data_IF_579750821511
#
_entry.id   IF_579750821511
#
_cell.length_a   1.000
_cell.length_b   1.000
_cell.length_c   1.000
_cell.angle_alpha   90.00
_cell.angle_beta   90.00
_cell.angle_gamma   90.00
#
_symmetry.space_group_name_H-M   'P 1'
#
loop_
_entity.id
_entity.type
_entity.pdbx_description
1 polymer ?
#
# COMPACT_ATOMS: atom_id res chain seq x y z
N UNK A 1 -32.12 16.46 -23.32
CA UNK A 1 -32.16 17.01 -21.84
C UNK A 1 -30.65 16.65 -21.54
N UNK A 2 -29.73 17.67 -21.23
CA UNK A 2 -28.51 17.60 -20.84
C UNK A 2 -28.64 17.08 -19.61
N UNK A 3 -27.53 15.96 -19.50
CA UNK A 3 -27.78 15.04 -18.18
C UNK A 3 -26.80 16.52 -17.40
N UNK A 4 -26.67 16.54 -16.01
CA UNK A 4 -25.84 17.59 -15.46
C UNK A 4 -24.60 16.49 -14.76
N UNK A 5 -23.66 17.31 -15.26
CA UNK A 5 -22.53 16.36 -14.04
C UNK A 5 -22.53 16.31 -12.78
N UNK A 6 -22.54 14.73 -12.24
CA UNK A 6 -22.86 14.70 -10.94
C UNK A 6 -20.80 14.21 -10.15
N UNK A 7 -20.63 15.01 -9.21
CA UNK A 7 -19.74 14.30 -8.48
C UNK A 7 -20.22 12.63 -7.82
N UNK A 8 -19.24 11.63 -8.22
CA UNK A 8 -19.42 10.62 -7.29
C UNK A 8 -18.06 10.41 -6.43
N UNK A 9 -18.23 9.49 -5.34
CA UNK A 9 -17.31 8.97 -4.08
C UNK A 9 -17.23 7.82 -4.20
N UNK A 10 -16.48 7.11 -5.70
CA UNK A 10 -16.54 5.62 -6.32
C UNK A 10 -15.33 4.86 -5.44
N UNK A 11 -14.69 5.63 -4.62
CA UNK A 11 -13.67 4.98 -4.19
C UNK A 11 -13.64 5.14 -2.79
N UNK A 12 -14.37 4.88 -1.44
CA UNK A 12 -14.32 5.53 -0.10
C UNK A 12 -12.98 5.56 0.89
N UNK A 13 -13.04 4.20 0.72
CA UNK A 13 -11.52 3.38 1.27
C UNK A 13 -10.16 4.30 0.77
N UNK A 14 -10.26 4.44 -0.47
CA UNK A 14 -9.23 5.12 -1.39
C UNK A 14 -9.11 6.33 -0.77
N UNK A 15 -10.21 7.18 -0.80
CA UNK A 15 -10.33 8.77 -0.69
C UNK A 15 -10.10 8.40 0.47
N UNK A 16 -10.32 8.12 1.65
CA UNK A 16 -10.74 8.32 2.89
C UNK A 16 -8.84 7.93 3.13
N UNK A 17 -8.37 6.68 2.44
CA UNK A 17 -6.81 6.77 3.09
C UNK A 17 -6.21 8.02 2.82
N UNK A 18 -6.30 8.12 1.28
CA UNK A 18 -5.38 9.64 0.94
C UNK A 18 -5.80 10.60 1.61
N UNK A 19 -7.01 11.02 2.34
CA UNK A 19 -7.43 12.15 3.25
C UNK A 19 -6.14 12.50 4.40
N UNK A 20 -6.35 10.68 5.42
CA UNK A 20 -5.58 10.75 6.10
C UNK A 20 -3.97 11.12 5.85
N UNK A 21 -3.40 10.52 4.85
CA UNK A 21 -2.02 10.53 4.61
C UNK A 21 -1.75 12.22 4.64
N UNK A 22 -2.60 13.12 4.09
CA UNK A 22 -2.86 14.70 3.68
C UNK A 22 -3.48 15.07 5.31
N UNK A 23 -3.60 14.87 5.96
CA UNK A 23 -3.99 15.06 7.31
C UNK A 23 -2.63 14.90 8.39
N UNK A 24 -2.05 13.64 7.99
CA UNK A 24 -1.05 13.41 8.74
C UNK A 24 0.46 14.05 7.97
N UNK A 25 0.32 14.56 6.71
CA UNK A 25 1.24 15.54 6.80
C UNK A 25 1.14 16.64 6.76
N UNK A 26 0.08 17.22 6.85
CA UNK A 26 -0.09 18.69 7.63
C UNK A 26 0.34 18.78 9.33
N UNK A 27 0.18 17.84 9.98
CA UNK A 27 0.12 17.38 11.54
C UNK A 27 1.53 17.17 11.61
N UNK A 28 2.51 17.03 10.55
CA UNK A 28 3.67 16.68 10.48
C UNK A 28 4.57 17.95 10.49
N UNK A 29 3.98 18.82 8.95
CA UNK A 29 4.23 20.29 9.11
C UNK A 29 4.09 21.18 10.64
N UNK A 30 2.70 20.92 10.87
CA UNK A 30 2.65 21.98 12.49
C UNK A 30 3.37 21.66 13.40
N UNK A 31 3.81 20.56 13.45
CA UNK A 31 4.66 19.54 14.62
C UNK A 31 6.11 19.74 14.04
N UNK A 32 6.83 20.15 13.10
CA UNK A 32 8.06 20.55 12.28
C UNK A 32 8.87 18.84 12.41
N UNK A 33 8.07 17.98 12.38
CA UNK A 33 8.11 16.73 12.09
C UNK A 33 7.94 15.48 13.59
N UNK A 34 7.80 16.19 14.35
CA UNK A 34 7.76 15.44 15.43
C UNK A 34 6.59 14.18 15.40
N UNK A 35 5.29 14.69 14.72
CA UNK A 35 4.16 13.71 14.81
C UNK A 35 4.95 12.64 14.08
N UNK A 36 5.19 12.97 12.60
CA UNK A 36 6.11 11.42 12.07
C UNK A 36 6.86 10.66 12.32
N UNK A 37 7.85 11.66 13.43
CA UNK A 37 9.13 10.22 14.13
C UNK A 37 8.38 9.70 15.32
N UNK A 38 6.81 10.23 15.95
CA UNK A 38 6.37 9.55 17.04
C UNK A 38 5.02 8.62 16.51
N UNK A 39 4.19 9.50 16.00
CA UNK A 39 3.00 8.62 15.41
C UNK A 39 2.91 7.76 13.60
N UNK A 40 4.16 8.31 12.50
CA UNK A 40 3.74 8.01 11.46
C UNK A 40 4.69 7.70 10.84
N UNK A 41 5.88 6.87 11.95
CA UNK A 41 6.82 5.58 11.11
C UNK A 41 6.73 4.98 12.17
N UNK A 42 7.41 3.63 11.62
CA UNK A 42 7.84 2.33 12.37
C UNK A 42 9.05 2.31 12.57
N UNK A 43 9.16 2.01 13.71
CA UNK A 43 10.84 1.21 14.11
C UNK A 43 10.70 0.42 15.34
N UNK A 44 11.82 -0.21 15.80
CA UNK A 44 11.97 -1.17 16.97
C UNK A 44 12.06 -0.46 17.92
N UNK A 45 10.62 -0.40 18.67
CA UNK A 45 10.77 -0.22 20.23
C UNK A 45 9.75 -0.89 21.00
N UNK A 46 9.79 -0.84 22.38
CA UNK A 46 9.61 -1.71 23.75
C UNK A 46 8.04 -2.15 23.12
N UNK A 47 7.48 -3.49 23.17
CA UNK A 47 6.37 -4.11 23.21
C UNK A 47 5.33 -3.91 24.27
N UNK A 48 5.78 -3.21 25.14
CA UNK A 48 5.16 -2.21 26.01
C UNK A 48 4.51 -1.21 26.03
N UNK A 49 5.30 -0.67 25.18
CA UNK A 49 4.74 0.60 24.44
C UNK A 49 2.95 0.58 23.61
N UNK A 50 2.79 1.08 24.15
CA UNK A 50 1.25 0.99 22.87
C UNK A 50 1.25 1.28 21.81
N UNK A 51 1.85 2.37 21.45
CA UNK A 51 2.36 2.91 20.54
C UNK A 51 2.91 2.37 19.46
N UNK A 52 3.81 1.30 19.94
CA UNK A 52 4.37 0.27 18.71
C UNK A 52 3.15 -0.29 18.13
N UNK A 53 2.52 -0.79 18.60
CA UNK A 53 1.10 -1.16 17.45
C UNK A 53 0.30 -0.70 16.90
N UNK A 54 0.39 1.15 17.15
CA UNK A 54 -0.17 2.00 16.53
C UNK A 54 0.42 1.89 15.66
N UNK A 55 1.73 2.28 15.65
CA UNK A 55 2.89 2.92 14.95
C UNK A 55 2.79 1.27 13.24
N UNK A 56 2.84 0.24 13.68
CA UNK A 56 2.31 -1.01 12.95
C UNK A 56 1.39 -0.55 11.73
N UNK A 57 0.78 0.34 11.76
CA UNK A 57 -0.13 0.53 10.79
C UNK A 57 -0.46 1.96 10.36
N UNK A 58 0.02 3.12 10.92
CA UNK A 58 -0.11 4.36 10.69
C UNK A 58 1.36 5.22 10.40
N UNK A 59 2.26 4.18 10.08
CA UNK A 59 3.29 4.30 9.74
C UNK A 59 3.52 4.53 7.60
N UNK A 60 2.44 4.09 7.40
CA UNK A 60 1.92 4.27 5.67
C UNK A 60 1.19 5.35 5.59
N UNK A 61 0.98 6.28 6.49
CA UNK A 61 0.08 7.39 6.32
C UNK A 61 1.03 8.70 6.25
N UNK A 62 2.68 8.29 6.75
CA UNK A 62 3.60 9.20 7.73
C UNK A 62 4.34 9.38 5.98
N UNK A 63 5.05 10.59 5.65
CA UNK A 63 5.59 11.13 4.18
C UNK A 63 6.62 11.92 4.42
N UNK A 64 8.03 11.85 4.13
CA UNK A 64 8.85 12.89 4.50
C UNK A 64 8.85 14.17 3.74
N UNK A 65 7.87 14.28 3.11
CA UNK A 65 7.49 15.59 2.52
C UNK A 65 6.62 15.36 1.42
N UNK A 66 6.23 16.78 1.08
CA UNK A 66 5.19 16.67 -0.39
C UNK A 66 5.55 15.91 -1.51
N UNK A 67 6.60 15.72 -1.88
CA UNK A 67 6.99 15.49 -3.39
C UNK A 67 6.81 13.49 -2.98
N UNK A 68 7.04 12.92 -1.94
CA UNK A 68 7.12 11.86 -1.47
C UNK A 68 5.63 11.45 -1.36
N UNK A 69 4.97 12.01 -0.78
CA UNK A 69 3.71 12.49 -0.28
C UNK A 69 2.25 12.25 -1.94
N UNK A 70 2.88 12.79 -2.94
CA UNK A 70 2.24 12.93 -4.01
C UNK A 70 3.19 12.14 -4.89
N UNK A 71 3.83 11.78 -4.88
CA UNK A 71 4.04 10.35 -5.78
C UNK A 71 3.42 9.46 -5.68
N UNK A 72 3.24 8.96 -4.01
CA UNK A 72 2.29 7.66 -3.49
C UNK A 72 1.17 7.75 -3.89
N UNK A 73 0.36 8.86 -3.91
CA UNK A 73 -0.96 9.46 -3.66
C UNK A 73 -1.29 9.36 -5.03
N UNK A 74 -0.78 9.49 -6.19
CA UNK A 74 -1.04 9.34 -7.57
C UNK A 74 -0.98 8.02 -8.22
N UNK A 75 -0.36 7.03 -7.32
CA UNK A 75 -0.72 5.51 -7.79
C UNK A 75 -1.48 5.45 -7.09
N UNK A 76 -1.70 5.43 -5.96
CA UNK A 76 -2.99 5.13 -4.92
C UNK A 76 -4.45 5.34 -5.58
N UNK A 77 -4.73 6.62 -6.42
CA UNK A 77 -5.90 7.17 -6.86
C UNK A 77 -5.99 6.65 -8.32
N UNK A 78 -5.09 5.99 -9.06
CA UNK A 78 -5.16 5.53 -10.36
C UNK A 78 -5.47 4.14 -10.11
N UNK A 79 -5.31 3.52 -9.33
CA UNK A 79 -4.83 1.97 -9.08
C UNK A 79 -6.20 1.52 -7.89
N UNK A 80 -6.18 1.99 -7.13
CA UNK A 80 -7.27 2.21 -5.87
C UNK A 80 -8.58 1.98 -6.03
N UNK A 81 -9.11 2.91 -7.01
CA UNK A 81 -10.74 2.79 -7.15
C UNK A 81 -10.79 1.50 -8.18
N UNK A 82 -9.95 0.85 -9.03
CA UNK A 82 -10.06 -0.40 -9.68
C UNK A 82 -10.33 -1.19 -9.05
N UNK A 83 -9.56 -1.66 -7.80
CA UNK A 83 -9.11 -2.47 -6.82
C UNK A 83 -10.40 -2.54 -5.58
N UNK A 84 -10.75 -0.99 -5.32
CA UNK A 84 -12.11 -1.17 -4.31
C UNK A 84 -13.32 -1.47 -5.42
N UNK A 85 -13.33 -0.77 -6.98
CA UNK A 85 -14.45 -1.52 -7.34
C UNK A 85 -15.05 -3.04 -7.65
N UNK A 86 -14.00 -3.69 -7.50
CA UNK A 86 -14.09 -5.13 -7.90
C UNK A 86 -14.10 -5.81 -6.80
N UNK A 87 -13.53 -5.19 -5.22
CA UNK A 87 -12.98 -6.23 -4.41
C UNK A 87 -13.92 -5.64 -3.18
N UNK A 88 -14.40 -4.08 -3.91
CA UNK A 88 -15.37 -3.87 -2.37
C UNK A 88 -14.48 -2.90 -1.28
N UNK A 89 -14.80 -1.96 -0.57
CA UNK A 89 -13.85 -0.79 0.14
C UNK A 89 -13.71 -1.73 1.46
N UNK A 90 -14.26 -2.92 2.13
CA UNK A 90 -14.36 -3.50 3.47
C UNK A 90 -12.41 -4.49 2.88
N UNK A 91 -12.77 -4.98 1.68
CA UNK A 91 -11.23 -6.00 1.25
C UNK A 91 -10.20 -4.69 0.99
N UNK A 92 -10.50 -3.36 0.20
CA UNK A 92 -9.39 -2.52 0.00
C UNK A 92 -8.99 -2.19 1.19
N UNK A 93 -9.36 -2.05 2.79
CA UNK A 93 -9.09 -1.09 3.68
C UNK A 93 -8.19 -2.44 4.44
N UNK A 94 -8.60 -3.77 4.27
CA UNK A 94 -7.95 -4.69 4.80
C UNK A 94 -6.98 -5.29 3.58
N UNK A 95 -6.66 -4.68 2.62
CA UNK A 95 -5.48 -4.50 2.15
C UNK A 95 -4.28 -3.98 2.65
N UNK A 96 -4.26 -2.50 2.41
CA UNK A 96 -3.75 -1.90 3.19
C UNK A 96 -3.31 -1.96 4.56
N UNK A 97 -4.19 -2.30 5.52
CA UNK A 97 -3.97 -2.80 6.71
C UNK A 97 -3.16 -3.90 6.99
N UNK A 98 -3.37 -4.98 6.21
CA UNK A 98 -2.47 -6.04 6.20
C UNK A 98 -1.19 -5.83 5.48
N UNK A 99 -0.86 -5.19 4.53
CA UNK A 99 0.47 -4.60 4.03
C UNK A 99 0.89 -3.77 5.00
N UNK A 100 0.53 -2.89 5.69
CA UNK A 100 1.35 -2.16 6.53
C UNK A 100 1.98 -2.87 8.11
N UNK A 101 1.33 -3.83 8.30
CA UNK A 101 1.38 -4.68 9.37
C UNK A 101 2.97 -5.13 8.94
N UNK A 102 2.34 -6.07 7.72
CA UNK A 102 3.60 -7.22 7.58
C UNK A 102 4.76 -5.84 7.58
N UNK A 103 4.78 -5.00 6.70
CA UNK A 103 6.06 -4.23 6.54
C UNK A 103 6.50 -3.62 7.68
N UNK A 104 5.76 -3.36 8.55
CA UNK A 104 5.93 -3.16 9.92
C UNK A 104 6.69 -4.02 10.46
N UNK A 105 6.03 -5.06 10.76
CA UNK A 105 7.01 -6.56 11.69
C UNK A 105 8.14 -6.36 10.97
N UNK A 106 8.60 -6.48 9.38
CA UNK A 106 9.42 -7.16 8.92
C UNK A 106 10.53 -5.76 8.87
N UNK A 107 9.89 -4.52 9.26
CA UNK A 107 10.76 -3.35 9.55
C UNK A 107 11.57 -3.26 11.00
N UNK A 108 10.24 -3.90 11.86
CA UNK A 108 11.16 -4.09 13.35
C UNK A 108 11.50 -5.45 13.39
N UNK A 109 11.38 -6.34 12.97
CA UNK A 109 12.78 -7.63 12.54
C UNK A 109 13.93 -7.56 12.55
N UNK A 110 13.77 -6.80 11.30
CA UNK A 110 15.57 -6.78 10.28
C UNK A 110 15.71 -5.94 10.67
N UNK A 111 15.42 -4.29 10.90
CA UNK A 111 16.01 -2.93 10.50
C UNK A 111 15.74 -2.42 12.28
N UNK A 112 16.56 -2.99 13.06
CA UNK A 112 16.11 -2.16 14.08
C UNK A 112 16.60 -0.66 13.81
N UNK A 113 17.78 0.10 13.63
CA UNK A 113 17.71 1.40 13.79
C UNK A 113 16.77 2.56 12.62
N UNK A 114 16.80 1.73 11.78
CA UNK A 114 15.52 2.43 10.91
C UNK A 114 13.83 2.75 11.36
N UNK A 115 13.52 3.81 10.96
CA UNK A 115 12.74 4.41 10.75
C UNK A 115 11.88 4.89 9.53
N UNK A 116 10.87 3.47 9.33
CA UNK A 116 9.69 3.57 8.26
C UNK A 116 8.90 4.34 8.40
N UNK A 117 8.86 4.89 7.33
CA UNK A 117 7.43 6.02 6.45
C UNK A 117 7.05 5.97 5.62
N UNK A 118 5.83 5.73 4.70
CA UNK A 118 5.25 6.07 3.76
C UNK A 118 4.33 5.14 2.82
N UNK A 119 3.58 5.56 2.30
CA UNK A 119 2.43 4.67 1.40
C UNK A 119 3.04 3.24 0.29
N UNK A 120 4.43 3.36 0.39
CA UNK A 120 5.01 2.88 -0.93
C UNK A 120 4.76 1.41 -0.79
N UNK A 121 4.99 0.50 -0.48
CA UNK A 121 4.22 -0.40 0.12
C UNK A 121 3.01 -1.26 -0.40
N UNK A 122 1.99 0.33 0.19
CA UNK A 122 0.62 -0.45 -0.62
C UNK A 122 0.66 0.38 -1.41
N UNK A 123 1.16 1.23 -2.43
CA UNK A 123 1.14 1.20 -3.90
C UNK A 123 1.79 -0.11 -4.84
N UNK A 124 2.77 -0.85 -3.89
CA UNK A 124 3.30 -1.97 -4.86
C UNK A 124 2.71 -3.20 -4.41
N UNK A 125 2.12 -3.49 -3.35
CA UNK A 125 0.79 -3.84 -3.15
C UNK A 125 -0.45 -3.83 -4.60
N UNK A 126 -1.08 -2.61 -4.43
CA UNK A 126 -1.51 -2.13 -5.26
C UNK A 126 -1.27 -2.61 -6.81
N UNK A 127 0.14 -2.60 -7.28
CA UNK A 127 0.18 -2.38 -8.67
C UNK A 127 0.29 -4.05 -9.22
N UNK A 128 0.75 -4.84 -7.98
CA UNK A 128 0.46 -6.44 -8.17
C UNK A 128 -0.60 -6.90 -8.36
N UNK A 129 -1.53 -6.74 -7.71
CA UNK A 129 -3.19 -6.44 -7.19
C UNK A 129 -3.84 -6.54 -8.88
N UNK A 130 -3.77 -5.37 -8.80
CA UNK A 130 -4.39 -4.83 -10.48
C UNK A 130 -3.53 -5.53 -11.53
N UNK A 131 -1.83 -5.93 -11.80
CA UNK A 131 -1.90 -7.09 -12.91
C UNK A 131 -2.45 -7.89 -12.65
N UNK A 132 -2.89 -8.93 -11.94
CA UNK A 132 -3.64 -10.22 -11.59
C UNK A 132 -4.64 -9.90 -11.76
N UNK A 133 -5.30 -9.08 -10.97
CA UNK A 133 -7.09 -8.53 -11.28
C UNK A 133 -7.68 -8.56 -12.56
N UNK A 134 -7.41 -8.84 -13.48
CA UNK A 134 -7.33 -8.57 -15.03
C UNK A 134 -7.99 -9.56 -15.56
N UNK A 135 -8.28 -11.16 -15.07
CA UNK A 135 -8.54 -12.26 -15.63
C UNK A 135 -9.38 -12.57 -14.71
N UNK A 136 -10.47 -14.07 -15.66
CA UNK A 136 -11.70 -14.57 -15.25
C UNK A 136 -11.15 -16.13 -14.99
N UNK A 137 -9.57 -16.10 -15.57
CA UNK A 137 -9.62 -17.57 -15.91
C UNK A 137 -8.01 -18.03 -15.52
N UNK A 138 -7.93 -19.57 -14.79
CA UNK A 138 -6.67 -20.09 -13.92
C UNK A 138 -5.36 -19.67 -14.78
N UNK A 139 -4.71 -18.38 -14.98
CA UNK A 139 -4.04 -18.49 -16.13
C UNK A 139 -3.40 -16.84 -15.42
N UNK A 140 -1.61 -16.69 -15.33
CA UNK A 140 -0.92 -15.88 -15.01
C UNK A 140 -1.13 -14.69 -16.12
N UNK A 141 -1.14 -13.78 -16.13
CA UNK A 141 -1.06 -12.19 -17.18
C UNK A 141 0.30 -12.44 -17.08
N UNK A 142 0.90 -12.29 -18.36
CA UNK A 142 2.23 -12.10 -18.86
C UNK A 142 2.29 -10.35 -18.40
N UNK A 143 1.51 -9.64 -18.84
CA UNK A 143 1.47 -8.10 -17.77
C UNK A 143 2.16 -8.62 -16.28
N UNK A 144 1.20 -9.06 -15.69
CA UNK A 144 2.09 -9.51 -14.47
C UNK A 144 3.57 -10.21 -13.80
N UNK A 145 3.96 -11.09 -15.32
CA UNK A 145 4.91 -11.99 -15.17
C UNK A 145 6.17 -10.56 -15.04
N UNK A 146 5.68 -9.28 -16.36
CA UNK A 146 6.73 -8.33 -16.91
C UNK A 146 6.51 -7.29 -15.55
N UNK A 147 5.61 -6.70 -15.16
CA UNK A 147 5.91 -5.83 -14.03
C UNK A 147 6.30 -6.61 -12.50
N UNK A 148 6.12 -7.60 -12.00
CA UNK A 148 7.14 -8.15 -11.24
C UNK A 148 8.51 -8.33 -11.27
N UNK A 149 8.74 -8.84 -12.85
CA UNK A 149 10.38 -8.92 -12.89
C UNK A 149 10.61 -7.24 -13.10
N UNK A 150 10.24 -6.50 -13.93
CA UNK A 150 10.62 -5.38 -13.64
C UNK A 150 10.82 -4.37 -12.54
N UNK A 151 10.19 -4.85 -11.43
CA UNK A 151 9.61 -4.08 -10.33
C UNK A 151 10.98 -4.61 -9.47
N UNK A 152 10.97 -6.10 -9.66
CA UNK A 152 11.86 -6.52 -8.28
C UNK A 152 13.45 -6.21 -9.28
N UNK A 153 13.44 -6.70 -10.71
CA UNK A 153 14.64 -5.92 -10.55
C UNK A 153 15.10 -4.95 -10.35
N UNK A 154 14.71 -3.65 -10.83
CA UNK A 154 14.55 -2.20 -10.09
C UNK A 154 14.84 -2.24 -8.61
N UNK A 155 14.15 -3.33 -7.49
CA UNK A 155 14.48 -3.44 -5.90
C UNK A 155 16.18 -3.97 -6.04
N UNK A 156 16.10 -4.85 -6.93
CA UNK A 156 17.73 -5.13 -6.38
C UNK A 156 18.52 -4.23 -6.80
N UNK A 157 18.68 -3.91 -8.47
CA UNK A 157 19.34 -3.25 -8.61
C UNK A 157 19.45 -1.85 -7.81
N UNK A 158 18.85 -1.21 -7.46
CA UNK A 158 18.64 -0.07 -5.86
C UNK A 158 19.27 -0.54 -4.35
N UNK A 159 18.96 -1.82 -4.26
CA UNK A 159 19.47 -2.24 -3.04
C UNK A 159 20.93 -3.26 -3.50
N UNK A 160 21.61 -3.14 -4.45
CA UNK A 160 23.32 -2.97 -5.27
C UNK A 160 23.79 -2.19 -5.13
N UNK A 161 23.36 -0.89 -5.86
CA UNK A 161 24.36 0.51 -6.04
C UNK A 161 23.73 1.30 -5.56
N UNK A 162 22.10 1.54 -4.73
CA UNK A 162 21.94 2.87 -3.67
C UNK A 162 22.07 2.12 -2.11
N UNK A 163 22.52 3.28 -1.16
CA UNK A 163 22.84 2.70 0.30
C UNK A 163 20.98 2.91 1.00
N UNK A 164 20.21 2.73 0.12
CA UNK A 164 19.08 2.09 0.33
C UNK A 164 17.80 0.73 0.76
N UNK A 165 18.61 0.09 1.60
CA UNK A 165 18.49 -1.22 1.66
C UNK A 165 16.56 -1.55 2.25
N UNK A 166 16.03 -0.39 3.16
CA UNK A 166 15.21 -0.53 3.63
C UNK A 166 13.85 -0.20 3.00
N UNK A 167 14.04 0.59 2.43
CA UNK A 167 12.89 1.39 1.43
C UNK A 167 12.63 0.37 0.19
N UNK A 168 13.71 -0.50 -0.03
CA UNK A 168 13.74 -1.54 -0.94
C UNK A 168 13.20 -2.99 -0.91
N UNK A 169 12.90 -3.11 0.74
CA UNK A 169 12.76 -4.75 1.14
C UNK A 169 11.27 -4.23 1.58
N UNK A 170 10.76 -2.94 2.16
CA UNK A 170 9.15 -2.55 1.94
C UNK A 170 8.66 -2.88 1.10
N UNK A 171 9.04 -2.51 -0.12
CA UNK A 171 8.61 -2.32 -1.49
C UNK A 171 8.66 -3.93 -1.77
N UNK A 172 9.36 -4.89 -1.69
CA UNK A 172 9.35 -5.90 -2.14
C UNK A 172 8.54 -7.05 -0.78
N UNK A 173 8.52 -6.81 0.19
CA UNK A 173 7.62 -7.30 1.33
C UNK A 173 5.98 -6.69 0.83
N UNK A 174 5.68 -5.28 0.05
CA UNK A 174 4.12 -4.76 -0.21
C UNK A 174 3.92 -5.35 -1.26
N UNK A 175 4.67 -6.09 -2.01
CA UNK A 175 4.54 -6.86 -3.74
C UNK A 175 4.17 -8.27 -3.21
N UNK A 176 5.06 -8.87 -2.48
CA UNK A 176 4.64 -10.31 -1.98
C UNK A 176 2.87 -10.38 -1.93
N UNK A 177 2.89 -8.99 -0.45
CA UNK A 177 1.36 -8.96 0.11
C UNK A 177 0.71 -8.46 -0.99
N UNK A 178 0.93 -8.13 -1.95
CA UNK A 178 0.06 -8.32 -2.93
C UNK A 178 -0.57 -9.00 -3.92
N UNK A 179 0.61 -9.51 -4.23
CA UNK A 179 0.82 -11.19 -4.99
C UNK A 179 -0.10 -12.05 -4.61
N UNK A 180 0.33 -12.47 -3.23
CA UNK A 180 -0.51 -13.32 -2.62
C UNK A 180 -2.05 -12.64 -2.52
N UNK A 181 -2.23 -11.79 -1.84
CA UNK A 181 -3.89 -11.43 -1.63
C UNK A 181 -4.33 -11.55 -3.08
N UNK A 182 -3.87 -11.03 -4.20
CA UNK A 182 -4.29 -11.02 -5.58
C UNK A 182 -4.76 -12.12 -5.81
N UNK A 183 -3.74 -13.11 -5.66
CA UNK A 183 -4.40 -14.80 -6.33
C UNK A 183 -5.53 -15.15 -5.04
N UNK A 184 -5.65 -15.00 -4.55
CA UNK A 184 -6.18 -15.60 -3.14
C UNK A 184 -7.68 -14.45 -3.04
N UNK A 185 -8.03 -13.36 -3.57
CA UNK A 185 -8.63 -12.43 -3.77
C UNK A 185 -9.64 -13.01 -5.20
N UNK A 186 -8.59 -13.03 -5.83
CA UNK A 186 -9.12 -13.73 -7.33
C UNK A 186 -9.91 -15.07 -7.64
N UNK A 187 -8.76 -16.15 -6.99
CA UNK A 187 -10.28 -17.32 -6.73
C UNK A 187 -11.38 -17.29 -6.10
N UNK A 188 -11.34 -16.14 -4.91
CA UNK A 188 -12.46 -16.27 -4.08
C UNK A 188 -13.68 -15.33 -5.02
N UNK A 189 -13.27 -14.68 -5.44
CA UNK A 189 -14.83 -13.95 -6.71
C UNK A 189 -15.18 -14.53 -8.01
N UNK A 190 -14.01 -15.74 -8.40
CA UNK A 190 -14.54 -17.02 -9.46
C UNK A 190 -14.94 -17.77 -8.78
N UNK A 191 -15.47 -18.14 -7.38
CA UNK A 191 -16.46 -19.12 -6.79
C UNK A 191 -17.36 -18.07 -6.58
N UNK A 192 -17.36 -16.95 -6.35
CA UNK A 192 -18.82 -16.68 -5.88
C UNK A 192 -19.64 -16.41 -7.44
N UNK A 193 -19.00 -15.77 -8.80
CA UNK A 193 -19.93 -15.60 -9.46
C UNK A 193 -20.31 -17.19 -10.23
N UNK A 194 -19.29 -18.37 -9.84
CA UNK A 194 -20.08 -19.63 -10.13
C UNK A 194 -20.87 -20.23 -9.26
N UNK A 195 -21.20 -19.77 -8.21
CA UNK A 195 -21.98 -19.76 -7.37
C UNK A 195 -23.49 -19.09 -7.79
N UNK A 196 -23.18 -18.12 -8.55
CA UNK A 196 -24.49 -17.36 -8.53
C UNK A 196 -25.54 -18.01 -10.00
N UNK A 197 -24.72 -18.90 -10.57
CA UNK A 197 -25.51 -19.36 -11.72
C UNK A 197 -26.02 -20.69 -11.27
#
# INVERSE_FOLDING_TARGET
MKKKLRLSFNAPAVLGFVGLCVIAQIISMLTGGQSSKVLFSVYRASMADPLTYVRLFTHVLGHAGWDHLLGNMMYILILGPMIEEKYGTGTTVFIIAVTALVIGIINMAFFPGVRLLGASGVVFAFILISSITIREDNTIPVTFILVAVLYLGQQIWQGLFQQDNVSQMAHIAGGAVGAGLGFLLGRAHQQKDRSSF
#
